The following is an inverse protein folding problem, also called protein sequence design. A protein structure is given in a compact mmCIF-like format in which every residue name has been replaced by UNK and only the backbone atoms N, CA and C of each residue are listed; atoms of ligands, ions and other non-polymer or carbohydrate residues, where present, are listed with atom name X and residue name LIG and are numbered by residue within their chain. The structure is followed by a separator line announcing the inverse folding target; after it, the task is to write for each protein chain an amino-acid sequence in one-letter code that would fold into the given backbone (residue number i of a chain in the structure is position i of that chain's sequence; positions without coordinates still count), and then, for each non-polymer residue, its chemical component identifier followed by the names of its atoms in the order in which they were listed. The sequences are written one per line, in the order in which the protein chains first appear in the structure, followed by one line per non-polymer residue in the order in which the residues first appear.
data_IF_690055346947
#
_entry.id   IF_690055346947
#
_cell.length_a   1.000
_cell.length_b   1.000
_cell.length_c   1.000
_cell.angle_alpha   90.00
_cell.angle_beta   90.00
_cell.angle_gamma   90.00
#
_symmetry.space_group_name_H-M   'P 1'
#
loop_
_entity.id
_entity.type
_entity.pdbx_description
1 polymer ?
#
# COMPACT_ATOMS: atom_id res chain seq x y z
N UNK A 1 -53.88 -64.43 -5.87
CA UNK A 1 -53.57 -64.38 -6.85
C UNK A 1 -52.71 -62.86 -6.53
N UNK A 2 -51.84 -62.95 -6.67
CA UNK A 2 -50.57 -61.13 -6.48
C UNK A 2 -49.56 -61.66 -5.12
N UNK A 3 -48.99 -61.77 -5.29
CA UNK A 3 -47.39 -61.88 -4.00
C UNK A 3 -47.01 -60.33 -4.40
N UNK A 4 -46.04 -59.14 -3.64
CA UNK A 4 -44.92 -58.80 -3.73
C UNK A 4 -45.39 -57.06 -2.76
N UNK A 5 -44.72 -57.17 -1.39
CA UNK A 5 -43.42 -57.61 -1.23
C UNK A 5 -43.10 -56.18 -0.22
N UNK A 6 -42.02 -56.64 1.06
CA UNK A 6 -41.79 -56.71 2.30
C UNK A 6 -41.16 -54.93 1.90
N UNK A 7 -41.37 -54.18 2.78
CA UNK A 7 -40.64 -52.51 3.07
C UNK A 7 -39.37 -53.22 3.95
N UNK A 8 -38.58 -53.75 3.34
CA UNK A 8 -37.29 -53.74 4.44
C UNK A 8 -36.06 -53.17 3.64
N UNK A 9 -35.44 -52.56 4.29
CA UNK A 9 -33.47 -51.80 4.81
C UNK A 9 -33.21 -51.43 3.20
N UNK A 10 -32.65 -50.38 2.91
CA UNK A 10 -31.45 -49.71 2.83
C UNK A 10 -31.10 -48.70 3.73
N UNK A 11 -30.55 -48.57 5.21
CA UNK A 11 -29.84 -48.00 6.05
C UNK A 11 -28.43 -46.98 5.17
N UNK A 12 -28.47 -47.29 4.44
CA UNK A 12 -26.82 -47.27 3.96
C UNK A 12 -26.24 -45.43 3.08
N UNK A 13 -27.22 -44.96 3.10
CA UNK A 13 -27.08 -43.95 2.07
C UNK A 13 -26.97 -42.66 3.06
N UNK A 14 -27.04 -42.54 3.93
CA UNK A 14 -27.23 -41.21 5.09
C UNK A 14 -25.47 -41.30 5.81
N UNK A 15 -24.83 -42.98 5.79
CA UNK A 15 -23.23 -42.38 6.42
C UNK A 15 -22.46 -42.21 5.29
N UNK A 16 -22.58 -42.29 4.39
CA UNK A 16 -21.37 -41.45 3.13
C UNK A 16 -21.33 -40.36 2.46
N UNK A 17 -22.40 -39.26 3.42
CA UNK A 17 -21.94 -37.82 3.04
C UNK A 17 -21.02 -37.10 4.71
N UNK A 18 -20.58 -38.24 5.27
CA UNK A 18 -20.11 -37.83 6.40
C UNK A 18 -18.14 -38.01 6.09
N UNK A 19 -18.00 -38.44 4.87
CA UNK A 19 -16.63 -39.28 4.77
C UNK A 19 -15.99 -38.32 3.97
N UNK A 20 -16.29 -37.43 2.97
CA UNK A 20 -15.72 -36.67 1.74
C UNK A 20 -15.04 -35.11 2.72
N UNK A 21 -15.55 -34.53 3.85
CA UNK A 21 -14.91 -33.78 4.00
C UNK A 21 -14.51 -33.59 5.59
N UNK A 22 -12.65 -34.27 5.16
CA UNK A 22 -11.76 -33.41 6.33
C UNK A 22 -11.64 -32.15 6.19
N UNK A 23 -12.48 -31.71 7.25
CA UNK A 23 -12.12 -30.19 7.69
C UNK A 23 -10.98 -30.56 8.49
N UNK A 24 -10.22 -29.56 7.32
CA UNK A 24 -8.83 -29.44 8.16
C UNK A 24 -8.98 -28.61 9.05
N UNK A 25 -8.77 -29.09 10.34
CA UNK A 25 -9.22 -28.36 11.14
C UNK A 25 -8.24 -27.51 11.62
N UNK A 26 -7.94 -25.75 11.89
CA UNK A 26 -6.89 -25.17 11.39
C UNK A 26 -5.99 -25.42 12.59
N UNK A 27 -5.05 -26.11 12.45
CA UNK A 27 -3.78 -26.52 13.37
C UNK A 27 -3.21 -25.32 14.27
N UNK A 28 -3.88 -25.13 15.81
CA UNK A 28 -3.34 -23.97 16.59
C UNK A 28 -1.68 -23.67 16.12
N UNK A 29 -1.62 -22.39 15.94
CA UNK A 29 -0.05 -21.72 15.85
C UNK A 29 0.66 -22.13 17.35
N UNK A 30 1.27 -22.87 17.05
CA UNK A 30 2.62 -23.36 17.80
C UNK A 30 3.06 -22.86 19.18
N UNK A 31 3.47 -21.52 18.95
CA UNK A 31 3.51 -20.00 19.86
C UNK A 31 2.34 -18.72 19.52
N UNK A 32 1.82 -18.57 20.82
CA UNK A 32 0.51 -17.27 20.45
C UNK A 32 1.15 -16.03 21.33
N UNK A 33 1.74 -15.22 21.10
CA UNK A 33 2.30 -14.20 21.60
C UNK A 33 1.35 -13.12 21.62
N UNK A 34 0.74 -12.51 22.99
CA UNK A 34 -0.09 -11.20 22.52
C UNK A 34 0.63 -9.80 22.18
N UNK A 35 0.41 -8.48 21.88
CA UNK A 35 0.84 -7.50 22.07
C UNK A 35 1.76 -6.41 22.70
N UNK A 36 0.67 -7.16 24.48
CA UNK A 36 1.15 -6.90 25.82
C UNK A 36 2.93 -8.06 25.94
N UNK A 37 3.08 -8.90 25.61
CA UNK A 37 3.95 -10.11 25.63
C UNK A 37 5.04 -9.24 24.53
N UNK A 38 4.53 -9.42 23.16
CA UNK A 38 5.64 -8.53 22.68
C UNK A 38 6.56 -7.45 23.08
N UNK A 39 5.43 -6.57 23.35
CA UNK A 39 6.08 -5.34 23.65
C UNK A 39 6.94 -5.50 25.19
N UNK A 40 6.65 -6.02 25.96
CA UNK A 40 7.26 -6.21 27.64
C UNK A 40 8.47 -7.39 27.32
N UNK A 41 8.41 -7.95 26.43
CA UNK A 41 9.53 -9.33 26.30
C UNK A 41 10.17 -9.64 25.23
N UNK A 42 9.91 -9.12 24.04
CA UNK A 42 10.15 -9.35 23.05
C UNK A 42 10.82 -8.39 21.80
N UNK A 43 10.87 -7.40 22.40
CA UNK A 43 11.63 -5.91 21.79
C UNK A 43 11.04 -5.17 20.99
N UNK A 44 9.40 -5.28 20.80
CA UNK A 44 8.64 -4.77 19.98
C UNK A 44 8.72 -3.58 19.85
N UNK A 45 9.52 -2.38 18.63
CA UNK A 45 9.01 -1.11 18.37
C UNK A 45 8.22 -1.24 17.93
N UNK A 46 7.42 0.62 18.09
CA UNK A 46 5.80 0.88 17.72
C UNK A 46 6.83 2.03 17.17
N UNK A 47 5.96 2.61 16.02
CA UNK A 47 6.04 3.90 15.49
C UNK A 47 4.39 4.59 14.37
N UNK A 48 4.69 5.38 15.33
CA UNK A 48 3.44 6.41 14.81
C UNK A 48 3.32 7.36 14.38
N UNK A 49 2.62 8.23 14.00
CA UNK A 49 2.47 9.53 13.40
C UNK A 49 1.29 10.27 14.08
N UNK A 50 1.37 11.43 14.72
CA UNK A 50 -0.04 11.85 15.04
C UNK A 50 -0.83 12.13 13.65
N UNK A 51 -2.52 12.50 14.04
CA UNK A 51 -3.27 12.33 12.99
C UNK A 51 -2.87 11.96 11.27
N UNK A 52 -2.43 10.57 11.48
CA UNK A 52 -2.17 9.95 10.00
C UNK A 52 -2.39 8.36 10.30
N UNK A 53 -2.59 8.10 9.38
CA UNK A 53 -3.12 6.41 8.98
C UNK A 53 -2.29 5.94 7.94
N UNK A 54 -2.27 4.55 7.87
CA UNK A 54 -2.58 4.04 6.35
C UNK A 54 -0.85 3.93 6.08
N UNK A 55 -0.28 3.43 6.55
CA UNK A 55 1.52 3.16 6.32
C UNK A 55 1.47 2.07 5.36
N UNK A 56 0.66 2.22 4.12
CA UNK A 56 0.82 1.04 2.89
C UNK A 56 2.15 0.95 2.06
N UNK A 57 2.71 2.36 1.58
CA UNK A 57 3.81 1.74 1.16
C UNK A 57 4.71 2.01 1.83
N UNK A 58 6.22 0.83 1.63
CA UNK A 58 7.05 0.43 2.51
C UNK A 58 8.31 0.24 1.65
N UNK A 59 9.40 0.70 1.92
CA UNK A 59 10.59 0.47 1.41
C UNK A 59 11.96 0.53 2.29
N UNK A 60 12.15 -0.72 1.67
CA UNK A 60 13.53 -1.06 2.39
C UNK A 60 14.78 -0.69 2.07
N UNK A 61 15.43 0.26 2.47
CA UNK A 61 17.18 0.72 2.33
C UNK A 61 17.94 0.06 2.62
N UNK A 62 18.78 -0.76 2.80
CA UNK A 62 19.22 -1.88 3.16
C UNK A 62 21.25 -0.91 3.71
N UNK A 63 21.12 -0.47 2.01
CA UNK A 63 22.74 0.05 2.33
C UNK A 63 22.63 1.67 3.01
N UNK A 64 21.16 1.75 3.65
CA UNK A 64 21.17 3.47 4.33
C UNK A 64 21.16 3.12 5.59
N UNK A 65 20.03 1.57 5.97
CA UNK A 65 20.23 1.29 7.27
C UNK A 65 18.59 1.85 7.36
N UNK A 66 17.83 2.02 6.53
CA UNK A 66 16.70 2.71 6.86
C UNK A 66 15.20 2.03 6.13
N UNK A 67 14.03 2.15 6.87
CA UNK A 67 12.97 1.99 6.24
C UNK A 67 12.10 3.33 6.16
N UNK A 68 11.92 3.33 4.55
CA UNK A 68 10.92 4.46 4.04
C UNK A 68 9.68 4.32 3.91
N UNK A 69 8.84 4.97 4.58
CA UNK A 69 7.16 4.79 4.85
C UNK A 69 6.33 5.99 4.42
N UNK A 70 5.52 5.49 3.89
CA UNK A 70 4.21 5.95 2.96
C UNK A 70 3.54 6.11 3.59
N UNK A 71 2.44 7.17 3.87
CA UNK A 71 0.95 7.33 4.73
C UNK A 71 0.47 8.52 4.35
N UNK A 72 -0.92 8.44 5.10
CA UNK A 72 -1.29 9.84 4.71
C UNK A 72 -0.80 10.82 5.10
N UNK A 73 -0.60 11.86 4.52
CA UNK A 73 0.64 13.17 4.25
C UNK A 73 1.57 13.10 4.27
N UNK A 74 2.13 11.92 4.38
CA UNK A 74 3.62 12.05 4.94
C UNK A 74 4.36 11.18 4.55
N UNK A 75 5.53 11.34 4.44
CA UNK A 75 6.77 10.36 3.97
C UNK A 75 7.56 10.11 5.43
N UNK A 76 7.94 9.12 5.83
CA UNK A 76 8.43 9.00 6.88
C UNK A 76 9.97 7.96 6.66
N UNK A 77 11.08 8.52 7.09
CA UNK A 77 12.53 8.10 6.92
C UNK A 77 12.54 7.00 8.59
N UNK A 78 12.72 6.01 8.79
CA UNK A 78 12.43 5.40 10.21
C UNK A 78 14.15 4.26 10.06
N UNK A 79 14.70 4.34 11.24
CA UNK A 79 16.18 3.58 11.47
C UNK A 79 15.68 2.20 11.34
N UNK A 80 16.24 1.18 10.64
CA UNK A 80 16.30 -0.01 10.74
C UNK A 80 16.19 -0.82 12.14
N UNK A 81 17.55 -0.12 12.63
CA UNK A 81 17.84 -0.93 13.98
C UNK A 81 16.58 -0.48 15.37
N UNK A 82 16.11 0.56 15.29
CA UNK A 82 15.60 0.96 15.96
C UNK A 82 14.24 1.96 15.15
N UNK A 83 13.31 1.63 15.00
CA UNK A 83 12.19 2.03 13.73
C UNK A 83 11.33 3.61 14.80
N UNK A 84 11.38 3.42 16.28
CA UNK A 84 10.99 4.52 17.43
C UNK A 84 12.06 5.85 17.50
N UNK A 85 13.29 5.10 16.69
CA UNK A 85 13.98 6.43 17.47
C UNK A 85 14.83 7.29 15.75
N UNK A 86 15.08 8.38 15.77
CA UNK A 86 15.74 8.88 14.63
C UNK A 86 14.98 9.39 13.53
N UNK A 87 13.52 9.40 13.84
CA UNK A 87 12.36 9.10 12.82
C UNK A 87 12.49 11.02 12.07
N UNK A 88 12.79 10.92 10.67
CA UNK A 88 12.34 12.14 9.96
C UNK A 88 11.40 11.28 9.22
N UNK A 89 10.68 13.32 9.22
CA UNK A 89 9.49 13.38 8.79
C UNK A 89 9.16 14.42 7.70
N UNK A 90 8.39 13.75 6.64
CA UNK A 90 8.41 15.56 5.54
C UNK A 90 6.83 15.02 5.52
N UNK A 91 6.52 16.56 5.70
CA UNK A 91 4.64 16.51 5.09
C UNK A 91 4.32 16.86 3.50
N UNK A 92 3.93 15.80 3.05
CA UNK A 92 3.51 16.23 1.46
C UNK A 92 2.00 15.89 1.52
N UNK A 93 0.93 17.23 2.15
CA UNK A 93 -0.48 17.17 2.04
C UNK A 93 -0.85 17.22 0.54
N UNK A 94 -1.76 17.58 0.13
CA UNK A 94 -2.27 17.83 -0.92
C UNK A 94 -2.50 19.52 -1.02
N UNK A 95 -2.13 20.19 -2.04
CA UNK A 95 -2.87 21.70 -2.09
C UNK A 95 -3.95 21.99 -1.15
N UNK A 96 -4.70 23.08 -0.90
CA UNK A 96 -5.94 23.38 -0.48
C UNK A 96 -6.91 23.18 -1.17
N UNK A 97 -6.13 24.16 -2.66
CA UNK A 97 -7.24 23.99 -3.67
C UNK A 97 -7.87 22.80 -4.24
N UNK A 98 -7.19 21.83 -4.11
CA UNK A 98 -7.62 20.29 -4.88
C UNK A 98 -8.24 19.63 -3.61
N UNK A 99 -8.05 19.65 -2.45
CA UNK A 99 -9.14 19.46 -1.39
C UNK A 99 -10.65 19.84 -1.40
N UNK A 100 -10.34 21.50 -1.15
CA UNK A 100 -11.75 21.60 -1.76
C UNK A 100 -12.32 21.34 -2.93
N UNK A 101 -11.77 21.12 -4.11
CA UNK A 101 -12.18 20.45 -5.28
C UNK A 101 -12.76 19.03 -4.81
N UNK A 102 -12.12 18.14 -4.53
CA UNK A 102 -12.59 17.06 -4.27
C UNK A 102 -13.73 16.73 -2.79
N UNK A 103 -13.61 18.19 -2.04
CA UNK A 103 -15.01 17.98 -1.29
C UNK A 103 -15.78 18.02 -2.15
N UNK A 104 -16.06 19.38 -3.22
CA UNK A 104 -16.86 19.77 -4.33
C UNK A 104 -17.32 18.28 -4.74
N UNK A 105 -16.95 17.64 -5.41
CA UNK A 105 -16.81 16.53 -5.66
C UNK A 105 -17.67 15.45 -5.15
N UNK A 106 -18.12 15.71 -3.92
CA UNK A 106 -18.64 15.09 -2.87
C UNK A 106 -18.11 14.35 -2.08
N UNK A 107 -16.66 13.99 -1.92
CA UNK A 107 -16.12 13.24 -1.01
C UNK A 107 -15.89 13.66 0.34
N UNK A 108 -15.06 13.03 1.06
CA UNK A 108 -14.89 12.68 2.52
C UNK A 108 -13.96 13.86 2.69
N UNK A 109 -13.69 14.91 3.16
CA UNK A 109 -12.56 15.69 3.55
C UNK A 109 -11.59 15.09 4.42
N UNK A 110 -12.12 14.12 5.60
CA UNK A 110 -11.03 13.75 6.70
C UNK A 110 -10.32 12.41 5.93
N UNK A 111 -11.14 11.48 5.10
CA UNK A 111 -11.04 10.19 5.19
C UNK A 111 -10.62 10.04 2.86
N UNK A 112 -10.84 10.84 2.59
CA UNK A 112 -10.74 10.81 0.38
C UNK A 112 -9.89 11.68 0.31
N UNK A 113 -10.22 13.16 0.83
CA UNK A 113 -9.42 14.48 0.03
C UNK A 113 -8.52 14.73 0.83
N UNK A 114 -7.42 13.80 1.27
CA UNK A 114 -5.68 13.88 1.58
C UNK A 114 -4.63 13.06 0.66
N UNK A 115 -3.30 13.28 0.90
CA UNK A 115 -2.80 12.67 -0.36
C UNK A 115 -1.78 11.46 0.71
N UNK A 116 -2.57 10.12 -0.21
CA UNK A 116 -2.35 8.84 0.72
C UNK A 116 -1.32 8.40 -0.26
N UNK A 117 -0.22 7.86 0.36
CA UNK A 117 1.29 8.28 -0.64
C UNK A 117 1.28 6.67 -1.05
N UNK A 118 1.32 6.18 -2.05
CA UNK A 118 0.97 4.68 -2.64
C UNK A 118 2.11 4.13 -3.31
N UNK A 119 2.85 4.82 -3.36
CA UNK A 119 4.45 4.10 -4.39
C UNK A 119 5.32 4.72 -3.43
N UNK A 120 6.70 3.78 -3.13
CA UNK A 120 7.64 4.49 -3.09
C UNK A 120 9.22 3.48 -3.90
N UNK A 121 9.75 4.11 -4.65
CA UNK A 121 11.01 3.70 -5.31
C UNK A 121 12.06 4.28 -5.15
N UNK A 122 13.58 3.87 -5.01
CA UNK A 122 14.66 4.05 -5.09
C UNK A 122 14.62 4.46 -6.44
N UNK A 123 15.17 6.12 -7.35
CA UNK A 123 15.08 6.31 -7.96
C UNK A 123 16.45 5.93 -8.44
N UNK A 124 17.12 7.26 -7.84
CA UNK A 124 19.24 7.14 -7.94
C UNK A 124 19.45 6.85 -6.32
N UNK A 125 20.34 7.34 -6.50
CA UNK A 125 21.55 7.21 -5.19
C UNK A 125 20.76 8.21 -4.21
N UNK A 126 20.40 9.62 -4.58
CA UNK A 126 20.30 10.59 -3.58
C UNK A 126 18.62 10.96 -3.59
N UNK A 127 17.80 10.28 -4.18
CA UNK A 127 16.54 10.22 -4.40
C UNK A 127 15.74 8.97 -4.87
N UNK A 128 14.62 8.94 -3.66
CA UNK A 128 13.04 8.50 -3.92
C UNK A 128 12.57 8.91 -4.78
N UNK A 129 11.18 8.22 -5.72
CA UNK A 129 10.91 8.45 -6.14
C UNK A 129 9.54 8.12 -5.22
N UNK A 130 8.95 9.31 -5.18
CA UNK A 130 7.07 9.00 -4.33
C UNK A 130 5.87 9.45 -5.16
N UNK A 131 4.92 8.49 -4.65
CA UNK A 131 3.68 9.06 -5.42
C UNK A 131 2.62 8.52 -4.60
N UNK A 132 1.41 9.48 -4.72
CA UNK A 132 0.15 9.63 -3.87
C UNK A 132 -1.02 10.43 -4.37
N UNK A 133 -2.00 9.46 -3.89
CA UNK A 133 -3.50 10.23 -4.49
C UNK A 133 -4.17 11.59 -4.51
N UNK A 134 -2.89 12.55 -3.81
CA UNK A 134 -3.40 13.80 -3.98
C UNK A 134 -4.84 14.59 -3.97
N UNK A 135 -5.40 14.01 -3.47
CA UNK A 135 -6.93 14.47 -2.83
C UNK A 135 -7.67 14.01 -4.43
N UNK A 136 -8.02 12.84 -4.68
CA UNK A 136 -8.48 12.90 -6.53
C UNK A 136 -7.38 13.54 -7.47
N UNK A 137 -6.17 14.10 -6.90
CA UNK A 137 -5.55 14.55 -8.11
C UNK A 137 -3.87 13.52 -8.25
N UNK A 138 -3.64 12.51 -8.15
CA UNK A 138 -2.80 11.68 -8.25
C UNK A 138 -1.03 13.16 -8.89
N UNK A 139 -0.15 12.43 -7.45
CA UNK A 139 1.18 13.29 -7.55
C UNK A 139 2.05 12.09 -7.74
N UNK A 140 3.08 13.02 -8.57
CA UNK A 140 4.73 12.01 -7.78
C UNK A 140 5.88 13.03 -7.40
N UNK A 141 6.30 12.70 -6.80
CA UNK A 141 7.87 13.37 -6.56
C UNK A 141 9.33 12.84 -6.44
N UNK A 142 10.00 13.92 -6.43
CA UNK A 142 11.37 13.25 -6.07
C UNK A 142 11.95 13.74 -4.67
N UNK A 143 11.63 12.66 -4.15
CA UNK A 143 11.93 13.04 -2.44
C UNK A 143 13.97 12.49 -2.08
N UNK A 144 14.60 13.90 -2.23
CA UNK A 144 16.01 13.53 -1.13
C UNK A 144 16.41 13.13 0.04
N UNK A 145 16.91 12.02 -0.06
CA UNK A 145 17.58 11.23 1.07
C UNK A 145 18.86 10.93 1.20
N UNK A 146 19.60 11.82 0.47
CA UNK A 146 21.00 12.80 0.77
C UNK A 146 21.73 10.83 0.14
N UNK A 147 23.00 11.22 0.34
CA UNK A 147 24.16 10.12 0.08
C UNK A 147 24.88 9.33 1.55
N UNK A 148 24.44 9.72 2.63
CA UNK A 148 25.10 9.26 3.67
C UNK A 148 24.47 8.62 5.13
N UNK A 149 24.23 7.99 6.17
CA UNK A 149 23.42 7.28 6.52
C UNK A 149 23.36 8.14 8.08
N UNK A 150 24.39 8.73 8.07
CA UNK A 150 24.83 9.36 9.45
C UNK A 150 24.09 10.88 9.55
N UNK A 151 23.72 11.32 8.46
CA UNK A 151 22.94 12.76 8.05
C UNK A 151 21.90 12.41 7.37
N UNK A 152 20.57 12.08 7.57
CA UNK A 152 19.64 11.68 7.25
C UNK A 152 18.81 12.69 6.65
N UNK A 153 18.55 13.19 5.62
CA UNK A 153 17.72 13.94 4.54
C UNK A 153 16.72 13.35 4.12
N UNK A 154 15.67 14.07 4.48
CA UNK A 154 14.38 13.86 4.11
C UNK A 154 13.90 15.15 3.20
N UNK A 155 13.90 15.65 2.18
CA UNK A 155 12.92 16.79 1.70
C UNK A 155 12.26 16.60 0.20
N UNK A 156 12.00 17.56 -0.08
CA UNK A 156 10.99 17.86 -1.32
C UNK A 156 11.03 18.77 -1.79
N UNK A 157 11.00 19.22 -3.08
CA UNK A 157 11.10 20.21 -3.64
C UNK A 157 9.87 20.59 -3.99
N UNK A 158 9.09 21.78 -3.57
CA UNK A 158 7.12 21.53 -4.15
C UNK A 158 7.21 21.96 -5.55
N UNK A 159 8.06 22.61 -5.90
CA UNK A 159 8.43 23.15 -7.40
C UNK A 159 8.50 22.05 -9.01
N UNK A 160 9.01 21.02 -8.31
CA UNK A 160 9.23 19.66 -8.72
C UNK A 160 8.20 18.49 -8.66
N UNK A 161 7.03 18.59 -8.55
CA UNK A 161 5.20 18.29 -8.14
C UNK A 161 5.76 17.47 -9.93
N UNK A 162 5.27 16.21 -10.34
CA UNK A 162 5.13 15.83 -11.35
C UNK A 162 3.34 15.14 -11.49
N UNK A 163 2.82 14.78 -12.52
CA UNK A 163 1.45 14.44 -12.64
C UNK A 163 2.10 13.20 -12.29
N UNK A 164 1.26 12.26 -11.90
CA UNK A 164 0.88 10.74 -11.00
C UNK A 164 -0.17 10.09 -11.97
N UNK A 165 -1.01 10.48 -12.86
CA UNK A 165 -1.94 9.63 -13.87
C UNK A 165 -0.97 8.52 -14.17
N UNK A 166 -1.79 7.37 -13.97
CA UNK A 166 -1.52 6.24 -14.03
C UNK A 166 0.01 5.60 -13.64
N UNK A 167 0.76 6.48 -12.57
CA UNK A 167 1.39 6.09 -11.86
C UNK A 167 0.29 5.59 -10.15
N UNK A 168 -0.08 6.69 -9.77
CA UNK A 168 -1.12 6.21 -8.52
C UNK A 168 -2.32 6.48 -8.77
N UNK A 169 -2.89 5.79 -7.86
CA UNK A 169 -5.08 5.89 -8.37
C UNK A 169 -5.59 6.86 -7.92
N UNK A 170 -6.12 7.71 -8.23
CA UNK A 170 -7.32 8.15 -7.52
C UNK A 170 -7.88 8.39 -5.90
N UNK A 171 -8.45 7.68 -6.43
CA UNK A 171 -9.38 7.07 -4.74
C UNK A 171 -8.34 6.04 -3.85
N UNK A 172 -7.92 6.50 -2.70
CA UNK A 172 -7.66 5.63 -1.75
C UNK A 172 -7.75 4.46 -1.23
N UNK A 173 -8.69 4.04 -1.87
CA UNK A 173 -8.84 2.27 -1.58
C UNK A 173 -8.28 1.65 -2.83
N UNK A 174 -8.50 2.46 -3.64
CA UNK A 174 -7.72 1.20 -4.65
C UNK A 174 -6.29 0.92 -4.27
N UNK A 175 -6.18 0.06 -4.47
CA UNK A 175 -4.41 -0.90 -4.50
C UNK A 175 -3.70 0.00 -5.40
N UNK A 176 -1.95 0.06 -5.52
CA UNK A 176 -1.15 0.19 -6.72
C UNK A 176 -0.34 -0.76 -6.92
N UNK A 177 0.00 -1.51 -7.83
CA UNK A 177 1.38 -2.87 -7.91
C UNK A 177 2.36 -1.83 -8.93
N UNK A 178 3.54 -1.87 -8.30
CA UNK A 178 4.52 -0.69 -9.29
C UNK A 178 6.24 -1.31 -9.18
N UNK A 179 6.67 -1.12 -9.90
CA UNK A 179 8.29 -1.63 -9.78
C UNK A 179 9.02 -0.06 -10.57
N UNK A 180 9.81 0.36 -10.18
CA UNK A 180 10.53 1.01 -10.72
C UNK A 180 12.21 0.13 -11.46
N UNK A 181 12.36 0.22 -12.96
CA UNK A 181 13.51 -0.63 -13.52
C UNK A 181 14.29 0.10 -14.18
N UNK A 182 15.85 0.35 -13.99
CA UNK A 182 16.38 1.75 -14.66
C UNK A 182 15.41 3.29 -14.37
N UNK A 183 15.14 3.55 -15.24
CA UNK A 183 14.75 5.03 -15.25
C UNK A 183 12.82 5.22 -15.19
N UNK A 184 12.46 4.06 -15.36
CA UNK A 184 10.93 3.31 -16.32
C UNK A 184 10.29 2.87 -15.22
N UNK A 185 9.44 3.60 -14.96
CA UNK A 185 7.65 3.22 -13.79
C UNK A 185 6.94 2.44 -14.65
N UNK A 186 6.75 0.73 -14.07
CA UNK A 186 5.74 -0.12 -14.31
C UNK A 186 4.68 0.01 -13.04
N UNK A 187 3.46 0.37 -13.46
CA UNK A 187 2.32 0.41 -12.33
C UNK A 187 1.42 -0.13 -13.08
N UNK A 188 0.54 -0.83 -12.31
CA UNK A 188 -0.75 -1.26 -12.68
C UNK A 188 -1.84 -0.66 -11.36
N UNK A 189 -2.54 0.29 -11.43
CA UNK A 189 -3.61 1.27 -10.84
C UNK A 189 -4.72 1.28 -11.74
N UNK A 190 -5.80 1.74 -10.93
CA UNK A 190 -7.18 2.35 -11.45
C UNK A 190 -6.66 4.07 -12.03
N UNK A 191 -6.69 4.19 -13.24
CA UNK A 191 -6.56 5.69 -14.07
C UNK A 191 -7.25 6.41 -14.37
N UNK A 192 -8.32 6.35 -14.01
CA UNK A 192 -9.83 7.65 -14.06
C UNK A 192 -9.90 7.54 -12.65
N UNK A 193 -10.79 9.16 -12.57
CA UNK A 193 -11.44 9.37 -11.21
C UNK A 193 -12.48 8.62 -11.12
N UNK A 194 -13.08 7.64 -11.70
CA UNK A 194 -14.56 6.92 -11.41
C UNK A 194 -13.95 5.80 -10.47
N UNK A 195 -12.61 4.98 -11.12
CA UNK A 195 -12.27 4.11 -10.54
C UNK A 195 -12.36 3.03 -11.66
N UNK A 196 -12.45 3.08 -12.62
CA UNK A 196 -13.32 2.17 -13.83
C UNK A 196 -11.77 1.48 -14.80
N UNK A 197 -11.34 2.75 -15.00
CA UNK A 197 -9.99 2.05 -16.09
C UNK A 197 -8.94 1.37 -14.99
N UNK A 198 -8.80 0.12 -15.18
CA UNK A 198 -7.25 -0.77 -14.62
C UNK A 198 -6.53 -0.66 -15.39
N UNK A 199 -5.42 -0.57 -15.45
CA UNK A 199 -4.53 -0.74 -16.63
C UNK A 199 -3.13 -0.93 -15.97
N UNK A 200 -2.03 -1.27 -16.93
CA UNK A 200 -0.54 -1.19 -16.80
C UNK A 200 -0.19 0.09 -17.85
N UNK A 201 0.04 0.96 -16.92
CA UNK A 201 1.57 2.06 -17.45
C UNK A 201 2.78 1.27 -17.66
N UNK A 202 3.46 2.16 -18.23
CA UNK A 202 4.94 2.19 -18.16
C UNK A 202 5.08 3.85 -18.56
N UNK A 203 5.77 4.31 -17.71
CA UNK A 203 6.33 6.09 -17.74
C UNK A 203 7.31 6.13 -17.40
N UNK A 204 8.00 7.25 -17.16
CA UNK A 204 8.90 7.99 -17.10
C UNK A 204 10.18 7.54 -18.21
N UNK A 205 11.14 7.49 -18.24
CA UNK A 205 12.55 6.84 -19.06
C UNK A 205 12.48 8.02 -20.25
N UNK A 206 13.25 7.67 -21.32
CA UNK A 206 13.43 8.59 -23.02
C UNK A 206 12.42 8.37 -23.73
N UNK A 207 11.38 7.13 -23.24
CA UNK A 207 10.65 6.54 -24.25
C UNK A 207 9.09 7.33 -23.99
N UNK A 208 8.35 7.19 -25.56
CA UNK A 208 7.02 7.62 -25.32
C UNK A 208 6.46 6.42 -23.57
N UNK A 209 5.30 7.11 -23.03
CA UNK A 209 4.09 6.16 -22.31
C UNK A 209 3.77 5.10 -22.83
N UNK A 210 3.22 3.93 -22.49
CA UNK A 210 3.04 2.66 -22.77
C UNK A 210 1.38 2.28 -21.68
N UNK A 211 0.43 2.24 -22.26
CA UNK A 211 -0.65 1.75 -21.09
C UNK A 211 -1.10 0.62 -22.06
N UNK A 212 -1.92 -0.53 -21.12
CA UNK A 212 -2.82 -1.56 -21.75
C UNK A 212 -3.90 -0.53 -22.24
N UNK A 213 -4.44 -1.53 -23.42
CA UNK A 213 -5.96 -1.24 -23.99
C UNK A 213 -6.85 -1.77 -22.28
N UNK A 214 -8.08 -0.86 -22.84
CA UNK A 214 -9.17 -1.03 -21.28
C UNK A 214 -9.88 -2.83 -21.76
#
# INVERSE_FOLDING_TARGET
MGRAGAAAVIPGLALLWAVGLGSAAPSPPRLRLSFQELQAWHGLQTFSLERTCCYQALLVDEERGRLFVGAENHVASLNLDNISKRAKKLAWPAPVEWREECNWAGKDIGTECMNFVKLLHAYNRTHLLACGTGAFHPTCAFVEVGHRAEEPVLRLDPGRIEDGKGKSPYDPRHRAASVLVGEELYSGVAADLMGRDFTIFRSLGQRPSLRTEP
#
